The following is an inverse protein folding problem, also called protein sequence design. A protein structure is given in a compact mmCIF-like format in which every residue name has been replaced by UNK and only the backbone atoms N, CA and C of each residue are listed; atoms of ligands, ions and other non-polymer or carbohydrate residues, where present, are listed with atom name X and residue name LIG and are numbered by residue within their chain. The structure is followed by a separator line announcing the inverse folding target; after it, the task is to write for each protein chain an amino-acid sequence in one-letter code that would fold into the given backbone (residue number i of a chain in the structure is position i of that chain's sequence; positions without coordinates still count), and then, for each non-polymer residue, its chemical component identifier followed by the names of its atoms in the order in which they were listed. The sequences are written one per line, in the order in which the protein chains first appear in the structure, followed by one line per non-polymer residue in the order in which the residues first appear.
data_IF_876579827949
#
_entry.id   IF_876579827949
#
_cell.length_a   1.000
_cell.length_b   1.000
_cell.length_c   1.000
_cell.angle_alpha   90.00
_cell.angle_beta   90.00
_cell.angle_gamma   90.00
#
_symmetry.space_group_name_H-M   'P 1'
#
loop_
_entity.id
_entity.type
_entity.pdbx_description
1 polymer ?
#
# COMPACT_ATOMS: atom_id res chain seq x y z
N UNK A 1 -22.23 -1.54 7.92
CA UNK A 1 -21.54 -2.45 8.64
C UNK A 1 -21.71 -3.59 9.12
N UNK A 2 -22.56 -4.76 8.44
CA UNK A 2 -22.82 -5.96 9.14
C UNK A 2 -21.64 -7.16 7.75
N UNK A 3 -21.01 -6.33 6.49
CA UNK A 3 -20.33 -7.15 5.61
C UNK A 3 -18.74 -6.96 5.99
N UNK A 4 -18.47 -6.64 6.86
CA UNK A 4 -17.31 -6.65 7.68
C UNK A 4 -16.49 -7.88 8.19
N UNK A 5 -17.32 -7.88 9.05
CA UNK A 5 -17.42 -8.46 10.19
C UNK A 5 -17.12 -10.21 9.47
N UNK A 6 -17.95 -10.61 8.57
CA UNK A 6 -17.80 -11.92 7.85
C UNK A 6 -16.64 -12.26 7.31
N UNK A 7 -15.70 -11.02 6.73
CA UNK A 7 -14.50 -11.52 6.29
C UNK A 7 -13.46 -11.93 7.16
N UNK A 8 -13.10 -11.33 8.22
CA UNK A 8 -12.76 -11.95 9.26
C UNK A 8 -12.81 -13.55 10.34
N UNK A 9 -14.11 -13.31 9.66
CA UNK A 9 -14.67 -14.73 10.74
C UNK A 9 -14.17 -16.15 9.75
N UNK A 10 -14.20 -15.65 7.95
CA UNK A 10 -13.58 -16.75 7.12
C UNK A 10 -12.03 -17.35 7.35
N UNK A 11 -11.09 -16.07 7.16
CA UNK A 11 -10.28 -16.65 7.59
C UNK A 11 -9.34 -17.18 8.80
N UNK A 12 -10.58 -16.40 10.25
CA UNK A 12 -10.51 -17.53 11.40
C UNK A 12 -10.81 -19.40 11.06
N UNK A 13 -11.96 -19.39 10.68
CA UNK A 13 -12.65 -20.51 10.42
C UNK A 13 -11.42 -21.83 9.14
N UNK A 14 -10.63 -20.98 8.55
CA UNK A 14 -9.30 -22.04 7.77
C UNK A 14 -7.89 -22.07 9.02
N UNK A 15 -7.97 -21.43 9.83
CA UNK A 15 -6.81 -21.52 10.87
C UNK A 15 -7.26 -22.29 12.00
N UNK A 16 -8.57 -23.11 11.85
CA UNK A 16 -8.91 -24.11 12.73
C UNK A 16 -8.69 -26.03 12.71
N UNK A 17 -8.30 -25.89 11.50
CA UNK A 17 -8.28 -27.58 11.04
C UNK A 17 -7.57 -28.44 11.88
N UNK A 18 -6.82 -27.54 13.35
CA UNK A 18 -6.07 -28.23 13.67
C UNK A 18 -6.27 -28.39 15.49
N UNK A 19 -7.32 -27.85 15.78
CA UNK A 19 -7.97 -27.74 17.10
C UNK A 19 -9.52 -28.12 17.37
N UNK A 20 -9.88 -28.52 18.50
CA UNK A 20 -10.61 -29.09 19.04
C UNK A 20 -12.02 -28.55 18.80
N UNK A 21 -13.02 -28.74 18.09
CA UNK A 21 -14.03 -27.87 17.69
C UNK A 21 -14.93 -27.11 19.05
N UNK A 22 -15.12 -27.80 20.39
CA UNK A 22 -15.44 -27.62 21.41
C UNK A 22 -14.71 -26.27 22.27
N UNK A 23 -13.38 -26.20 22.01
CA UNK A 23 -12.56 -25.26 21.99
C UNK A 23 -12.15 -24.31 21.78
N UNK A 24 -12.37 -24.14 20.06
CA UNK A 24 -12.87 -23.19 19.17
C UNK A 24 -14.19 -22.45 19.76
N UNK A 25 -15.44 -23.17 20.33
CA UNK A 25 -16.32 -22.32 20.28
C UNK A 25 -16.69 -21.64 21.14
N UNK A 26 -15.94 -22.49 22.19
CA UNK A 26 -15.92 -21.56 23.69
C UNK A 26 -14.61 -20.23 23.30
N UNK A 27 -13.75 -20.05 22.65
CA UNK A 27 -12.44 -18.92 22.70
C UNK A 27 -13.83 -17.63 22.01
N UNK A 28 -14.10 -18.66 20.93
CA UNK A 28 -15.19 -17.45 19.93
C UNK A 28 -16.16 -17.33 21.13
N UNK A 29 -16.78 -17.58 21.09
CA UNK A 29 -17.78 -16.81 22.42
C UNK A 29 -17.67 -15.72 23.85
N UNK A 30 -16.02 -16.15 24.25
CA UNK A 30 -15.39 -15.31 25.05
C UNK A 30 -15.18 -14.04 24.03
N UNK A 31 -14.32 -13.85 23.51
CA UNK A 31 -13.86 -13.20 22.80
C UNK A 31 -15.28 -11.63 22.00
N UNK A 32 -16.46 -12.32 22.12
CA UNK A 32 -17.47 -11.11 21.76
C UNK A 32 -17.66 -10.53 23.48
N UNK A 33 -17.55 -10.67 24.29
CA UNK A 33 -17.49 -9.67 25.61
C UNK A 33 -15.57 -8.78 25.84
N UNK A 34 -15.13 -8.81 24.71
CA UNK A 34 -13.78 -7.95 25.17
C UNK A 34 -13.97 -6.75 24.18
N UNK A 35 -14.40 -5.52 24.62
CA UNK A 35 -14.06 -4.04 24.07
C UNK A 35 -12.57 -4.36 23.83
N UNK A 36 -12.42 -4.50 22.13
CA UNK A 36 -11.29 -4.08 21.65
C UNK A 36 -10.07 -2.98 22.21
N UNK A 37 -9.10 -3.55 22.67
CA UNK A 37 -8.30 -2.36 23.34
C UNK A 37 -8.28 -1.52 22.21
N UNK A 38 -8.66 -0.38 23.00
CA UNK A 38 -8.24 1.30 22.15
C UNK A 38 -6.93 0.98 21.95
N UNK A 39 -6.62 0.44 20.63
CA UNK A 39 -5.32 0.57 20.07
C UNK A 39 -4.71 2.01 19.49
N UNK A 40 -4.25 2.51 20.62
CA UNK A 40 -3.73 3.75 20.12
C UNK A 40 -2.12 2.94 19.51
N UNK A 41 -2.12 3.39 18.19
CA UNK A 41 -1.10 3.00 17.71
C UNK A 41 0.05 3.99 17.69
N UNK A 42 1.23 3.70 17.21
CA UNK A 42 2.56 4.61 16.96
C UNK A 42 1.75 5.85 16.23
N UNK A 43 0.89 5.74 15.01
CA UNK A 43 0.63 6.50 14.29
C UNK A 43 -1.13 6.74 14.55
N UNK A 44 -1.50 7.13 15.83
CA UNK A 44 -2.87 6.98 15.95
C UNK A 44 -3.28 8.83 15.66
N UNK A 45 -3.82 9.22 14.97
CA UNK A 45 -4.48 10.75 14.54
C UNK A 45 -3.48 10.88 13.40
N UNK A 46 -3.10 9.64 12.82
CA UNK A 46 -2.14 10.14 11.34
C UNK A 46 -3.17 10.05 10.24
N UNK A 47 -3.86 10.72 9.38
CA UNK A 47 -4.76 10.47 8.42
C UNK A 47 -4.14 10.59 6.89
N UNK A 48 -4.49 9.54 6.26
CA UNK A 48 -3.88 8.80 4.71
C UNK A 48 -4.58 8.79 3.50
N UNK A 49 -4.22 9.47 2.72
CA UNK A 49 -4.99 8.99 1.61
C UNK A 49 -4.23 8.13 0.59
N UNK A 50 -4.30 6.93 0.43
CA UNK A 50 -3.90 5.74 -0.46
C UNK A 50 -4.87 5.78 -1.97
N UNK A 51 -4.18 6.76 -3.21
CA UNK A 51 -4.29 6.38 -4.11
C UNK A 51 -3.69 5.85 -5.09
N UNK A 52 -2.89 4.78 -4.10
CA UNK A 52 -1.98 3.50 -4.95
C UNK A 52 -3.07 2.47 -5.57
N UNK A 53 -2.86 2.12 -7.30
CA UNK A 53 -3.25 0.89 -7.90
C UNK A 53 -2.29 -0.47 -7.32
N UNK A 54 -1.81 -0.29 -7.34
CA UNK A 54 -0.36 -1.35 -7.17
C UNK A 54 -0.13 -2.09 -5.96
N UNK A 55 1.00 -3.05 -5.96
CA UNK A 55 1.18 -3.51 -4.48
C UNK A 55 2.00 -3.11 -3.19
N UNK A 56 2.90 -2.06 -4.30
CA UNK A 56 4.03 -1.60 -3.01
C UNK A 56 3.27 -0.36 -2.77
N UNK A 57 2.54 0.50 -3.32
CA UNK A 57 1.18 1.53 -2.51
C UNK A 57 0.72 1.25 -1.84
N UNK A 58 -0.32 0.01 -2.25
CA UNK A 58 -1.13 -0.87 -1.31
C UNK A 58 -0.08 -1.35 -0.11
N UNK A 59 0.47 -1.92 -0.14
CA UNK A 59 1.45 -2.44 1.38
C UNK A 59 1.74 -0.75 1.81
N UNK A 60 2.65 -0.19 1.56
CA UNK A 60 2.85 0.86 2.16
C UNK A 60 1.77 1.60 3.17
N UNK A 61 0.46 1.97 2.16
CA UNK A 61 -0.93 2.35 3.00
C UNK A 61 -1.56 1.22 4.21
N UNK A 62 -1.25 -0.32 3.53
CA UNK A 62 -1.45 -1.08 4.94
C UNK A 62 -0.51 -0.89 6.17
N UNK A 63 0.88 -1.13 5.86
CA UNK A 63 1.20 -0.96 7.03
C UNK A 63 1.49 0.33 7.66
N UNK A 64 1.19 1.83 7.34
CA UNK A 64 0.74 2.18 8.39
C UNK A 64 -0.64 2.38 8.73
N UNK A 65 -1.68 1.58 8.17
CA UNK A 65 -2.81 1.47 8.80
C UNK A 65 -2.58 0.33 10.01
N UNK A 66 -1.73 -0.64 9.70
CA UNK A 66 -1.54 -1.64 10.72
C UNK A 66 -0.98 -0.90 12.24
N UNK A 67 0.28 0.20 12.17
CA UNK A 67 0.36 1.03 12.95
C UNK A 67 -0.49 1.79 13.96
N UNK A 68 -1.73 1.79 13.06
CA UNK A 68 -2.87 3.06 13.62
C UNK A 68 -3.30 4.13 12.94
N UNK A 69 -2.53 4.94 11.71
CA UNK A 69 -2.90 5.51 11.32
C UNK A 69 -4.57 5.33 10.46
N UNK A 70 -5.46 6.23 10.22
CA UNK A 70 -6.61 6.61 9.68
C UNK A 70 -6.45 6.26 8.23
N UNK A 71 -6.19 5.31 7.77
CA UNK A 71 -6.05 5.26 5.95
C UNK A 71 -7.47 5.02 5.39
N UNK A 72 -7.34 6.06 4.32
CA UNK A 72 -8.53 6.11 3.03
C UNK A 72 -8.26 5.79 1.49
N UNK A 73 -8.41 4.70 1.43
CA UNK A 73 -8.06 3.99 0.06
C UNK A 73 -9.42 4.51 -0.72
N UNK A 74 -9.12 5.59 -1.92
CA UNK A 74 -9.13 5.97 -2.79
C UNK A 74 -9.22 5.53 -4.05
N UNK A 75 -10.39 4.85 -4.56
CA UNK A 75 -10.43 3.81 -5.94
C UNK A 75 -11.40 4.54 -6.93
N UNK A 76 -10.59 4.39 -8.36
CA UNK A 76 -11.28 4.82 -9.56
C UNK A 76 -12.81 4.14 -9.44
N UNK A 77 -13.68 4.09 -10.37
CA UNK A 77 -14.80 3.77 -10.12
C UNK A 77 -14.80 2.02 -10.56
N UNK A 78 -13.80 2.12 -11.51
CA UNK A 78 -13.25 0.34 -11.77
C UNK A 78 -12.83 -0.50 -11.06
N UNK A 79 -12.47 0.04 -10.34
CA UNK A 79 -11.73 -0.68 -8.66
C UNK A 79 -10.26 -0.89 -9.30
N UNK A 80 -9.21 -0.79 -8.18
CA UNK A 80 -8.08 -0.95 -8.01
C UNK A 80 -8.06 -2.40 -9.05
N UNK A 81 -6.37 -1.84 -9.59
CA UNK A 81 -5.98 -3.16 -10.16
C UNK A 81 -6.35 -4.38 -9.30
N UNK A 82 -5.51 -4.77 -8.35
CA UNK A 82 -5.60 -5.50 -7.26
C UNK A 82 -6.61 -6.29 -7.11
N UNK A 83 -8.06 -5.77 -7.15
CA UNK A 83 -8.66 -6.42 -7.10
C UNK A 83 -9.51 -7.95 -8.19
N UNK A 84 -8.47 -7.33 -9.26
CA UNK A 84 -8.60 -8.32 -10.56
C UNK A 84 -7.22 -9.06 -10.65
N UNK A 85 -6.53 -9.49 -8.76
CA UNK A 85 -5.54 -10.51 -9.00
C UNK A 85 -5.96 -11.66 -8.06
N UNK A 86 -5.83 -12.71 -7.96
CA UNK A 86 -6.19 -13.97 -7.32
C UNK A 86 -5.09 -14.05 -6.40
N UNK A 87 -5.37 -15.31 -5.55
CA UNK A 87 -6.06 -16.38 -5.51
C UNK A 87 -7.52 -15.56 -4.83
N UNK A 88 -8.67 -15.87 -5.73
CA UNK A 88 -10.29 -15.78 -5.41
C UNK A 88 -10.79 -16.59 -4.38
N UNK A 89 -11.50 -16.07 -3.38
CA UNK A 89 -12.58 -16.74 -2.64
C UNK A 89 -13.48 -17.85 -3.30
N UNK A 90 -12.99 -18.73 -2.95
CA UNK A 90 -13.86 -19.97 -3.70
C UNK A 90 -13.49 -20.21 -4.95
N UNK A 91 -12.55 -19.94 -5.51
CA UNK A 91 -12.11 -20.13 -6.89
C UNK A 91 -12.94 -19.21 -8.05
N UNK A 92 -13.80 -17.91 -7.65
CA UNK A 92 -14.39 -17.38 -8.02
C UNK A 92 -13.88 -15.90 -8.28
N UNK A 93 -13.56 -15.85 -9.97
CA UNK A 93 -12.90 -14.81 -10.40
C UNK A 93 -13.78 -13.25 -9.92
N UNK A 94 -14.05 -12.56 -8.80
CA UNK A 94 -15.00 -11.34 -8.54
C UNK A 94 -14.28 -10.26 -8.01
N UNK A 95 -14.31 -9.11 -8.27
CA UNK A 95 -13.38 -8.10 -7.37
C UNK A 95 -13.77 -8.08 -5.95
N UNK A 96 -14.49 -8.30 -5.76
CA UNK A 96 -14.98 -8.52 -3.68
C UNK A 96 -14.44 -9.35 -3.43
N UNK A 97 -13.81 -10.32 -4.87
CA UNK A 97 -13.32 -12.03 -3.83
C UNK A 97 -11.85 -12.51 -4.25
N UNK A 98 -11.30 -10.88 -4.44
CA UNK A 98 -9.28 -11.28 -4.56
C UNK A 98 -9.08 -11.10 -2.90
N UNK A 99 -8.08 -11.81 -2.40
CA UNK A 99 -7.81 -12.45 -1.62
C UNK A 99 -6.71 -11.80 -1.15
N UNK A 100 -6.28 -11.13 -2.44
CA UNK A 100 -4.71 -10.42 -2.54
C UNK A 100 -5.16 -9.10 -2.14
N UNK A 101 -5.91 -8.39 -3.06
CA UNK A 101 -6.72 -7.46 -2.60
C UNK A 101 -7.05 -7.06 -1.25
N UNK A 102 -7.88 -7.70 -0.46
CA UNK A 102 -8.42 -8.05 0.88
C UNK A 102 -6.95 -7.81 1.77
N UNK A 103 -5.96 -8.71 1.52
CA UNK A 103 -4.13 -8.83 2.11
C UNK A 103 -3.85 -7.41 1.76
N UNK A 104 -4.11 -6.53 0.99
CA UNK A 104 -3.01 -5.76 1.02
C UNK A 104 -3.55 -4.25 1.98
N UNK A 105 -5.01 -4.37 1.78
CA UNK A 105 -5.85 -3.28 1.95
C UNK A 105 -6.52 -3.04 3.61
N UNK A 106 -5.99 -4.81 4.06
CA UNK A 106 -6.62 -4.93 5.56
C UNK A 106 -6.30 -3.28 6.66
N UNK A 107 -7.25 -3.14 7.01
CA UNK A 107 -7.50 -1.74 8.26
C UNK A 107 -7.75 -0.43 8.15
N UNK A 108 -7.88 -0.37 6.63
CA UNK A 108 -8.12 0.72 5.60
C UNK A 108 -9.74 0.61 5.37
N UNK A 109 -10.30 1.98 5.16
CA UNK A 109 -11.26 2.24 4.87
C UNK A 109 -11.29 2.40 2.94
N UNK A 110 -12.35 2.24 2.72
CA UNK A 110 -12.53 2.44 1.22
C UNK A 110 -13.48 3.53 0.72
N UNK A 111 -13.19 3.84 -0.65
CA UNK A 111 -14.14 5.18 -1.44
C UNK A 111 -13.81 5.02 -2.67
N UNK A 112 -15.11 5.27 -3.33
CA UNK A 112 -14.35 5.55 -5.12
C UNK A 112 -14.26 7.02 -5.13
N UNK A 113 -13.11 7.42 -5.96
CA UNK A 113 -13.17 8.61 -6.18
C UNK A 113 -12.76 8.74 -7.93
N UNK A 114 -13.06 9.65 -8.91
CA UNK A 114 -12.54 9.43 -10.70
C UNK A 114 -11.56 10.87 -10.65
N UNK A 115 -10.84 10.42 -10.78
CA UNK A 115 -9.68 11.36 -10.39
C UNK A 115 -9.63 12.56 -11.86
N UNK A 116 -9.92 11.37 -13.49
CA UNK A 116 -9.94 11.91 -14.68
C UNK A 116 -11.28 13.13 -14.60
N UNK A 117 -11.95 12.66 -13.97
CA UNK A 117 -13.05 13.74 -14.13
C UNK A 117 -12.81 15.54 -13.20
N UNK A 118 -13.17 16.69 -13.83
CA UNK A 118 -12.80 17.89 -13.01
C UNK A 118 -13.41 18.02 -11.45
N UNK A 119 -14.64 17.19 -10.96
CA UNK A 119 -15.60 17.04 -9.86
C UNK A 119 -14.68 16.06 -9.07
N UNK A 120 -13.94 15.04 -9.48
CA UNK A 120 -13.11 14.21 -8.68
C UNK A 120 -12.04 15.07 -8.54
N UNK A 121 -11.08 15.70 -9.04
CA UNK A 121 -10.32 16.12 -8.95
C UNK A 121 -10.00 17.49 -7.46
N UNK A 122 -11.20 18.18 -7.74
CA UNK A 122 -11.83 19.36 -7.09
C UNK A 122 -12.04 18.72 -5.20
N UNK A 123 -12.62 17.53 -5.39
CA UNK A 123 -12.90 16.90 -4.28
C UNK A 123 -11.50 16.44 -3.22
N UNK A 124 -10.52 15.33 -4.44
CA UNK A 124 -9.37 15.24 -3.95
C UNK A 124 -8.96 16.65 -3.13
N UNK A 125 -8.55 17.87 -4.18
CA UNK A 125 -8.22 19.02 -3.42
C UNK A 125 -8.91 19.80 -1.85
N UNK A 126 -9.85 19.29 -2.13
CA UNK A 126 -10.64 19.66 -0.44
C UNK A 126 -10.62 18.52 0.33
N UNK A 127 -10.52 17.63 -0.13
CA UNK A 127 -9.65 16.21 1.15
C UNK A 127 -7.92 16.66 1.48
N UNK A 128 -7.59 17.24 0.98
CA UNK A 128 -5.79 17.40 1.00
C UNK A 128 -5.78 18.22 2.47
N UNK A 129 -6.14 19.34 2.50
CA UNK A 129 -6.28 20.39 3.87
C UNK A 129 -7.02 19.43 4.81
N UNK A 130 -7.21 18.18 5.36
CA UNK A 130 -7.69 17.54 6.30
C UNK A 130 -6.98 16.49 6.59
N UNK A 131 -5.96 15.78 5.52
CA UNK A 131 -5.24 14.69 5.97
C UNK A 131 -3.21 14.96 5.72
N UNK A 132 -2.98 14.12 6.29
CA UNK A 132 -1.45 14.39 6.92
C UNK A 132 -0.68 13.84 5.59
N UNK A 133 -0.65 12.55 4.82
CA UNK A 133 -0.02 12.13 3.95
C UNK A 133 -1.10 11.87 2.37
N UNK A 134 -0.25 11.81 1.79
CA UNK A 134 -1.29 11.68 0.36
C UNK A 134 -0.34 10.04 0.29
N UNK A 135 -0.40 8.99 -0.28
CA UNK A 135 0.22 7.42 -1.25
C UNK A 135 -0.54 7.50 -2.90
N UNK A 136 0.44 7.68 -3.88
CA UNK A 136 0.31 7.45 -5.27
C UNK A 136 1.48 6.54 -5.70
N UNK A 137 0.74 5.51 -6.61
CA UNK A 137 1.90 5.04 -7.58
C UNK A 137 1.51 5.16 -8.84
N UNK A 138 1.20 6.34 -9.58
CA UNK A 138 0.96 6.40 -10.94
C UNK A 138 2.19 6.59 -11.96
N UNK A 139 2.26 6.41 -13.06
CA UNK A 139 3.40 6.56 -13.91
C UNK A 139 3.58 8.30 -13.35
N UNK A 140 5.09 8.69 -13.25
CA UNK A 140 5.83 9.66 -13.19
C UNK A 140 5.14 11.30 -14.40
N UNK A 141 4.21 12.50 -13.34
CA UNK A 141 3.51 13.19 -14.26
C UNK A 141 2.11 13.18 -14.11
N UNK A 142 1.62 11.66 -13.82
CA UNK A 142 0.35 11.38 -14.68
C UNK A 142 -0.32 12.22 -12.97
N UNK A 143 -0.23 12.77 -12.32
CA UNK A 143 -1.10 13.35 -11.49
C UNK A 143 -0.88 14.95 -11.45
N UNK A 144 0.29 15.40 -11.79
CA UNK A 144 0.61 16.55 -12.78
C UNK A 144 -0.13 17.30 -13.78
N UNK A 145 -0.38 16.33 -14.86
CA UNK A 145 -0.98 16.25 -15.87
C UNK A 145 -2.36 16.92 -15.63
N UNK A 146 -3.24 16.39 -14.45
CA UNK A 146 -4.27 16.48 -14.01
C UNK A 146 -4.22 17.78 -12.78
N UNK A 147 -3.60 18.36 -12.99
CA UNK A 147 -3.37 19.10 -11.80
C UNK A 147 -3.33 18.84 -10.47
N UNK A 148 -2.95 18.07 -10.23
CA UNK A 148 -3.08 17.05 -8.90
C UNK A 148 -2.14 16.78 -8.44
N UNK A 149 -0.77 16.98 -8.64
CA UNK A 149 0.60 16.52 -8.17
C UNK A 149 1.00 17.34 -7.14
N UNK A 150 2.37 16.89 -6.53
CA UNK A 150 2.60 17.27 -5.43
C UNK A 150 2.75 18.92 -5.34
N UNK A 151 3.21 19.81 -6.32
CA UNK A 151 3.71 21.21 -6.29
C UNK A 151 2.23 21.65 -5.88
N UNK A 152 0.87 21.20 -6.41
CA UNK A 152 -0.67 21.80 -6.67
C UNK A 152 -1.15 21.59 -5.40
N UNK A 153 -0.96 20.01 -4.84
CA UNK A 153 -1.77 19.55 -3.66
C UNK A 153 -0.92 20.62 -2.41
N UNK A 154 0.69 20.73 -2.30
CA UNK A 154 1.07 21.50 -1.10
C UNK A 154 0.74 22.59 -1.20
N UNK A 155 0.44 23.48 -1.96
CA UNK A 155 -0.68 24.90 -2.51
C UNK A 155 -1.93 24.72 -1.16
N UNK A 156 -2.14 23.87 -1.16
CA UNK A 156 -3.46 23.68 -0.35
C UNK A 156 -3.16 23.25 0.84
N UNK A 157 -2.15 22.22 1.33
CA UNK A 157 -1.91 21.94 2.32
C UNK A 157 -0.33 22.05 2.80
N UNK A 158 0.66 23.00 2.76
CA UNK A 158 2.02 23.14 2.79
C UNK A 158 3.20 21.93 3.97
N UNK A 159 1.72 21.63 4.69
CA UNK A 159 2.50 20.38 5.67
C UNK A 159 2.55 18.99 4.99
N UNK A 160 1.37 19.03 3.87
CA UNK A 160 1.40 17.67 3.27
C UNK A 160 2.52 17.11 2.97
N UNK A 161 2.58 15.39 3.37
CA UNK A 161 3.65 14.39 3.06
C UNK A 161 2.97 13.79 1.60
N UNK A 162 3.79 13.77 0.72
CA UNK A 162 3.34 12.64 -0.60
C UNK A 162 4.30 11.62 -1.08
N UNK A 163 4.23 10.65 -0.91
CA UNK A 163 4.77 8.93 -1.17
C UNK A 163 4.62 8.68 -2.41
N UNK A 164 5.05 8.99 -3.88
CA UNK A 164 5.51 8.34 -4.76
C UNK A 164 5.88 7.12 -4.69
N UNK A 165 5.85 5.83 -5.06
CA UNK A 165 6.12 4.66 -5.44
C UNK A 165 5.99 4.28 -6.59
N UNK A 166 7.24 4.09 -7.53
CA UNK A 166 7.41 3.75 -8.83
C UNK A 166 8.36 2.64 -9.27
N UNK A 167 8.07 2.37 -10.24
CA UNK A 167 9.45 0.91 -10.51
C UNK A 167 10.54 1.87 -10.24
N UNK A 168 10.92 2.86 -11.11
CA UNK A 168 12.32 3.54 -11.43
C UNK A 168 12.42 4.76 -10.32
N UNK A 169 11.39 5.35 -9.64
CA UNK A 169 11.50 7.17 -9.42
C UNK A 169 10.89 7.80 -10.13
N UNK A 170 10.89 8.83 -9.86
CA UNK A 170 10.33 9.79 -10.22
C UNK A 170 11.07 10.70 -11.58
N UNK A 171 12.15 10.52 -11.49
CA UNK A 171 13.35 11.02 -12.28
C UNK A 171 14.11 10.31 -12.61
N UNK A 172 15.48 10.45 -13.81
CA UNK A 172 15.97 9.87 -14.18
C UNK A 172 15.72 8.92 -15.91
N UNK A 173 16.76 8.74 -16.37
CA UNK A 173 16.32 7.98 -17.56
C UNK A 173 15.41 6.43 -17.46
N UNK A 174 15.28 6.01 -16.56
CA UNK A 174 14.02 5.30 -16.68
C UNK A 174 12.50 5.41 -16.00
N UNK A 175 12.68 6.73 -15.64
CA UNK A 175 11.38 6.86 -14.81
C UNK A 175 9.74 6.95 -15.73
N UNK A 176 9.77 6.85 -17.34
CA UNK A 176 9.00 6.57 -17.84
C UNK A 176 8.64 5.13 -18.33
N UNK A 177 9.30 3.98 -17.93
CA UNK A 177 9.81 2.53 -18.16
C UNK A 177 8.49 2.18 -17.31
N UNK A 178 7.63 1.03 -17.66
CA UNK A 178 7.19 0.18 -17.00
C UNK A 178 8.05 -1.03 -16.47
N UNK A 179 7.84 -1.21 -15.37
CA UNK A 179 8.68 -1.93 -14.12
C UNK A 179 7.39 -3.17 -13.64
N UNK A 180 8.16 -4.20 -14.15
CA UNK A 180 7.29 -5.21 -13.66
C UNK A 180 7.97 -5.79 -12.39
N UNK A 181 7.39 -6.86 -11.58
CA UNK A 181 7.98 -7.42 -10.32
C UNK A 181 9.49 -7.95 -10.77
N UNK A 182 9.35 -8.83 -12.14
CA UNK A 182 10.63 -9.42 -12.98
C UNK A 182 11.83 -8.35 -13.29
N UNK A 183 11.57 -7.66 -13.57
CA UNK A 183 12.33 -5.87 -14.12
C UNK A 183 12.74 -5.25 -12.69
N UNK A 184 11.84 -5.34 -12.05
CA UNK A 184 12.71 -4.38 -10.96
C UNK A 184 13.67 -5.49 -10.11
N UNK A 185 13.61 -6.60 -10.23
CA UNK A 185 14.24 -7.42 -9.48
C UNK A 185 15.41 -8.23 -10.51
N UNK A 186 15.36 -8.33 -11.50
CA UNK A 186 16.67 -8.05 -12.16
C UNK A 186 17.63 -7.16 -12.28
N UNK A 187 16.80 -5.48 -12.65
CA UNK A 187 18.02 -4.61 -12.35
C UNK A 187 18.04 -4.30 -11.28
N UNK A 188 17.38 -4.68 -9.87
CA UNK A 188 17.96 -4.29 -8.63
C UNK A 188 18.72 -5.41 -8.49
N UNK A 189 19.72 -6.11 -9.14
CA UNK A 189 20.67 -7.32 -9.03
C UNK A 189 20.08 -8.26 -8.62
N UNK A 190 19.18 -8.16 -7.66
CA UNK A 190 18.91 -10.09 -6.77
C UNK A 190 18.89 -10.81 -7.66
N UNK A 191 18.73 -10.90 -8.68
CA UNK A 191 18.52 -12.46 -9.60
C UNK A 191 19.76 -12.73 -10.16
N UNK A 192 21.14 -11.48 -9.95
CA UNK A 192 22.27 -12.46 -10.10
C UNK A 192 23.09 -13.09 -9.50
N UNK A 193 22.25 -12.99 -7.58
CA UNK A 193 22.96 -13.90 -6.85
C UNK A 193 21.75 -14.37 -6.26
N UNK A 194 20.37 -15.49 -7.35
CA UNK A 194 19.55 -15.85 -7.22
C UNK A 194 19.76 -17.13 -8.19
N UNK A 195 19.95 -18.45 -7.66
CA UNK A 195 19.98 -19.50 -8.42
C UNK A 195 20.80 -20.62 -7.92
N UNK A 196 20.97 -21.04 -9.09
CA UNK A 196 22.33 -22.09 -9.12
C UNK A 196 23.73 -21.72 -10.20
N UNK A 197 24.74 -21.36 -9.44
CA UNK A 197 25.91 -20.94 -10.49
C UNK A 197 25.83 -22.07 -11.70
N UNK A 198 25.45 -21.58 -13.11
CA UNK A 198 25.58 -21.86 -14.53
C UNK A 198 24.44 -22.16 -14.60
N UNK A 199 23.11 -22.01 -14.33
CA UNK A 199 21.65 -21.77 -14.59
C UNK A 199 21.14 -20.68 -14.32
N UNK A 200 19.73 -20.51 -15.14
CA UNK A 200 19.20 -19.57 -15.40
C UNK A 200 18.86 -18.86 -14.14
N UNK A 201 19.27 -17.24 -14.09
CA UNK A 201 18.88 -16.55 -12.82
C UNK A 201 17.56 -16.61 -11.95
N UNK A 202 17.18 -17.01 -11.25
CA UNK A 202 15.45 -16.97 -10.22
C UNK A 202 15.04 -15.87 -9.43
N UNK A 203 14.38 -15.96 -10.23
CA UNK A 203 13.18 -14.37 -9.05
C UNK A 203 12.43 -14.83 -7.99
N UNK A 204 12.86 -15.07 -7.41
CA UNK A 204 12.34 -15.50 -5.38
C UNK A 204 10.32 -15.39 -5.70
N UNK A 205 9.64 -16.33 -5.04
CA UNK A 205 8.16 -16.31 -5.11
C UNK A 205 7.25 -15.37 -5.13
N UNK A 206 6.30 -14.80 -5.28
CA UNK A 206 5.52 -13.78 -4.83
C UNK A 206 6.02 -12.03 -5.43
N UNK A 207 6.16 -10.94 -4.63
CA UNK A 207 5.99 -10.10 -5.26
C UNK A 207 7.10 -9.11 -4.02
N UNK A 208 8.19 -9.75 -3.73
CA UNK A 208 9.14 -9.04 -2.84
C UNK A 208 9.80 -7.84 -3.41
N UNK A 209 9.64 -7.50 -4.51
CA UNK A 209 10.42 -6.13 -5.13
C UNK A 209 9.28 -5.07 -4.54
N UNK A 210 8.07 -5.28 -4.72
CA UNK A 210 6.90 -4.40 -4.35
C UNK A 210 6.69 -4.01 -3.04
N UNK A 211 7.02 -5.44 -2.07
CA UNK A 211 6.93 -5.31 -0.94
C UNK A 211 7.78 -4.60 -0.48
N UNK A 212 9.13 -4.77 -0.91
CA UNK A 212 10.66 -3.53 -0.71
C UNK A 212 10.08 -2.63 -0.63
N UNK A 213 9.65 -2.11 -1.85
CA UNK A 213 9.23 -0.65 -2.53
C UNK A 213 7.92 -0.19 -1.45
N UNK A 214 6.88 -0.95 -0.80
CA UNK A 214 5.92 -0.76 0.17
C UNK A 214 6.78 -0.13 1.66
N UNK A 215 7.65 -1.26 1.99
CA UNK A 215 8.26 -1.05 3.43
C UNK A 215 9.26 0.12 3.18
N UNK A 216 9.78 0.35 2.37
CA UNK A 216 10.25 1.82 2.25
C UNK A 216 9.76 2.95 2.32
N UNK A 217 8.61 2.94 1.23
CA UNK A 217 7.46 4.14 1.25
C UNK A 217 7.19 4.39 2.95
N UNK A 218 6.62 3.15 3.43
CA UNK A 218 6.26 3.21 5.25
C UNK A 218 7.29 3.62 5.57
N UNK A 219 8.36 2.92 5.91
CA UNK A 219 9.21 3.60 6.62
C UNK A 219 9.66 5.67 6.56
N UNK A 220 10.45 5.89 4.73
CA UNK A 220 10.20 7.09 4.46
C UNK A 220 9.20 8.12 5.33
N UNK A 221 8.04 7.48 4.97
CA UNK A 221 6.72 8.34 5.44
C UNK A 221 6.73 8.86 6.92
N UNK A 222 6.96 7.28 7.71
CA UNK A 222 7.43 7.49 9.21
C UNK A 222 8.07 8.52 9.37
N UNK A 223 9.45 8.44 8.72
CA UNK A 223 10.46 9.15 9.46
C UNK A 223 9.90 10.78 8.83
N UNK A 224 9.28 10.96 7.88
CA UNK A 224 8.48 12.19 7.08
C UNK A 224 7.57 13.05 8.05
N UNK A 225 6.71 12.37 8.80
CA UNK A 225 5.81 12.42 9.64
C UNK A 225 6.85 13.04 11.28
N UNK A 226 7.62 12.56 11.89
CA UNK A 226 7.84 12.74 12.21
C UNK A 226 9.40 14.32 12.43
N UNK A 227 9.56 14.21 10.73
CA UNK A 227 9.93 16.08 10.67
C UNK A 227 8.79 16.54 10.24
N UNK A 228 7.80 16.47 9.81
CA UNK A 228 6.93 17.44 10.10
C UNK A 228 6.28 18.06 11.29
N UNK A 229 6.26 16.70 12.48
CA UNK A 229 5.52 17.33 13.69
C UNK A 229 6.35 18.33 14.12
N UNK A 230 7.86 18.04 14.03
CA UNK A 230 8.93 19.18 14.33
C UNK A 230 9.11 20.38 14.06
N UNK A 231 9.03 20.45 12.38
CA UNK A 231 9.13 21.69 11.65
C UNK A 231 7.83 22.11 10.66
N UNK A 232 6.78 21.79 10.95
CA UNK A 232 5.62 21.81 10.43
C UNK A 232 5.16 21.67 8.72
N UNK A 233 6.71 21.55 8.37
CA UNK A 233 6.81 21.30 6.88
C UNK A 233 6.74 19.92 6.21
N UNK A 234 5.61 19.53 5.36
CA UNK A 234 5.62 18.41 4.52
C UNK A 234 6.70 18.70 3.56
N UNK A 235 6.72 17.08 2.85
CA UNK A 235 7.44 16.74 1.84
C UNK A 235 7.47 16.00 0.61
N UNK A 236 7.81 15.78 -0.37
CA UNK A 236 7.95 14.86 -1.39
C UNK A 236 8.97 13.35 -1.19
N UNK A 237 8.03 12.69 -1.17
CA UNK A 237 9.15 11.29 -1.03
C UNK A 237 8.93 10.80 -2.35
N UNK A 238 10.17 9.70 -3.25
CA UNK A 238 10.40 9.42 -4.02
C UNK A 238 10.88 8.44 -3.73
N UNK A 239 9.88 6.68 -4.00
CA UNK A 239 10.24 5.75 -3.76
C UNK A 239 10.55 5.14 -5.40
N UNK A 240 11.89 4.91 -5.53
CA UNK A 240 11.89 3.53 -6.68
C UNK A 240 12.06 2.29 -6.26
N UNK A 241 11.30 1.28 -6.46
CA UNK A 241 11.39 -0.09 -6.04
C UNK A 241 12.97 -0.51 -6.69
N UNK A 242 13.04 -0.64 -7.75
CA UNK A 242 14.58 -1.16 -8.43
C UNK A 242 15.37 -0.37 -7.24
N UNK A 243 15.42 0.44 -6.81
CA UNK A 243 17.11 1.21 -5.78
C UNK A 243 16.20 0.42 -4.35
N UNK A 244 15.06 0.14 -4.16
CA UNK A 244 14.86 -0.61 -2.76
C UNK A 244 15.31 -2.17 -3.04
N UNK A 245 15.41 -2.77 -4.08
CA UNK A 245 15.82 -4.53 -4.35
C UNK A 245 17.27 -3.64 -4.48
N UNK A 246 17.74 -2.97 -5.02
CA UNK A 246 19.23 -3.10 -5.14
C UNK A 246 20.41 -2.60 -3.85
N UNK A 247 19.03 -1.90 -3.27
CA UNK A 247 19.63 -1.85 -1.66
C UNK A 247 20.12 -2.87 -0.84
N UNK A 248 19.04 -3.69 -0.91
CA UNK A 248 19.34 -5.47 -0.26
C UNK A 248 20.07 -6.19 -0.99
N UNK A 249 20.27 -5.95 -2.08
CA UNK A 249 21.84 -6.90 -3.03
C UNK A 249 22.81 -6.19 -2.47
N UNK A 250 23.13 -5.44 -1.64
CA UNK A 250 24.42 -4.49 -1.36
C UNK A 250 24.87 -5.12 -0.30
N UNK A 251 23.92 -5.80 0.78
CA UNK A 251 24.35 -6.29 1.99
C UNK A 251 24.99 -7.48 1.74
N UNK A 252 24.99 -8.05 0.41
CA UNK A 252 25.43 -9.68 0.06
C UNK A 252 26.79 -9.81 -0.18
N UNK A 253 27.39 -8.64 -0.59
CA UNK A 253 28.79 -8.37 -0.93
C UNK A 253 29.59 -8.78 -0.17
#
# INVERSE_FOLDING_TARGET
MPRLLASATILAARLTYWTDPEETERKLTSTQSQQAPSSHGPLDGVKVLDLSEDIAGSFCGRLLADYGADVLKLEPPTGASLRRMGPFFGDDPHPEKSLFYLLMNLNKKGATLNLETVTGRNILKRLVPHVDVVIESYRPGYLADFGVGYDDLVAENSSLIMTSITPFGQTGPYSQYKGEEVVNYAMGLIMSISGIQGEEPLKHGGFQAQYEGGLNGAASTSIALFMQSNTGEGQHIDISVTECVASTAMATQ
#
